data_IF_030186677932
#
_entry.id   IF_030186677932
#
_cell.length_a   1.000
_cell.length_b   1.000
_cell.length_c   1.000
_cell.angle_alpha   90.00
_cell.angle_beta   90.00
_cell.angle_gamma   90.00
#
_symmetry.space_group_name_H-M   'P 1'
#
loop_
_entity.id
_entity.type
_entity.pdbx_description
1 polymer ?
#
# COMPACT_ATOMS: atom_id res chain seq x y z
N UNK A 1 13.72 2.39 22.01
CA UNK A 1 14.27 3.52 22.80
C UNK A 1 12.27 4.46 22.50
N UNK A 2 12.51 4.97 24.00
CA UNK A 2 10.95 6.08 23.76
C UNK A 2 11.53 6.77 22.81
N UNK A 3 10.29 7.25 21.63
CA UNK A 3 9.82 8.36 21.15
C UNK A 3 10.57 7.95 19.35
N UNK A 4 11.44 6.73 19.17
CA UNK A 4 11.58 6.44 17.96
C UNK A 4 10.87 5.91 17.28
N UNK A 5 10.46 6.61 15.73
CA UNK A 5 8.99 6.59 14.91
C UNK A 5 9.48 5.40 14.48
N UNK A 6 8.70 4.53 13.80
CA UNK A 6 8.47 3.33 13.60
C UNK A 6 8.40 3.39 11.69
N UNK A 7 9.61 2.63 11.29
CA UNK A 7 9.30 2.67 9.47
C UNK A 7 8.25 1.86 9.31
N UNK A 8 7.59 2.80 7.95
CA UNK A 8 6.37 2.34 7.62
C UNK A 8 6.69 1.98 6.12
N UNK A 9 6.33 1.11 5.31
CA UNK A 9 6.47 0.41 3.89
C UNK A 9 4.88 0.55 3.05
N UNK A 10 4.95 1.30 2.26
CA UNK A 10 3.60 1.33 1.53
C UNK A 10 3.77 0.68 -0.02
N UNK A 11 2.72 -0.01 -0.63
CA UNK A 11 2.92 -0.23 -1.73
C UNK A 11 1.70 -0.14 -2.42
N UNK A 12 1.85 0.43 -3.72
CA UNK A 12 0.91 0.90 -4.79
C UNK A 12 0.42 0.30 -5.59
N UNK A 13 -0.15 -0.42 -5.89
CA UNK A 13 -0.24 -1.55 -6.76
C UNK A 13 -0.91 -0.84 -7.69
N UNK A 14 -0.69 -0.79 -9.13
CA UNK A 14 -1.19 -0.12 -10.26
C UNK A 14 -1.28 -1.49 -11.09
N UNK A 15 -2.79 -1.39 -11.89
CA UNK A 15 -3.19 -1.91 -12.77
C UNK A 15 -3.34 -1.32 -14.26
N UNK A 16 -3.75 -1.89 -15.41
CA UNK A 16 -3.54 -1.61 -16.71
C UNK A 16 -4.31 -0.78 -16.94
N UNK A 17 -4.92 -0.27 -16.36
CA UNK A 17 -6.26 0.93 -16.48
C UNK A 17 -5.90 2.03 -15.29
N UNK A 18 -4.30 2.28 -14.94
CA UNK A 18 -4.32 3.05 -14.57
C UNK A 18 -4.96 3.20 -13.23
N UNK A 19 -5.51 2.24 -12.43
CA UNK A 19 -6.23 2.05 -11.30
C UNK A 19 -5.20 2.08 -10.31
N UNK A 20 -5.30 2.07 -8.73
CA UNK A 20 -4.75 1.72 -7.63
C UNK A 20 -6.06 1.04 -6.93
N UNK A 21 -4.83 -0.07 -5.96
CA UNK A 21 -5.57 -0.80 -5.64
C UNK A 21 -5.78 -0.20 -4.01
N UNK A 22 -7.10 0.50 -3.17
CA UNK A 22 -6.96 0.93 -2.47
C UNK A 22 -8.01 -0.36 -1.01
N UNK A 23 -7.19 0.12 0.03
CA UNK A 23 -8.20 -0.89 0.82
C UNK A 23 -8.71 0.02 2.08
N UNK A 24 -9.81 -0.64 2.86
CA UNK A 24 -10.57 0.04 3.89
C UNK A 24 -10.54 -0.36 5.11
N UNK A 25 -10.14 0.03 6.16
CA UNK A 25 -9.96 -0.11 7.64
C UNK A 25 -11.21 -0.66 8.59
N UNK A 26 -11.24 -1.76 9.17
CA UNK A 26 -12.56 -1.92 9.57
C UNK A 26 -12.76 -1.45 10.92
N UNK A 27 -13.76 -2.12 11.45
CA UNK A 27 -14.45 -1.24 13.22
C UNK A 27 -13.26 -1.71 13.85
N UNK A 28 -12.31 -2.64 14.06
CA UNK A 28 -11.59 -2.65 14.89
C UNK A 28 -10.76 -1.95 14.63
N UNK A 29 -10.22 -0.60 13.88
CA UNK A 29 -9.01 0.25 13.97
C UNK A 29 -9.58 1.59 14.37
N UNK A 30 -9.06 2.79 14.92
CA UNK A 30 -9.20 3.87 15.36
C UNK A 30 -9.58 4.53 14.25
N UNK A 31 -9.04 4.19 13.17
CA UNK A 31 -9.38 5.20 11.81
C UNK A 31 -10.54 3.98 10.85
N UNK A 32 -11.64 3.68 11.80
CA UNK A 32 -12.85 3.19 11.23
C UNK A 32 -13.27 3.64 9.71
N UNK A 33 -13.45 3.18 8.90
CA UNK A 33 -13.65 3.53 7.34
C UNK A 33 -12.87 4.23 6.42
N UNK A 34 -11.88 4.42 7.30
CA UNK A 34 -10.72 4.97 6.23
C UNK A 34 -10.26 4.59 5.28
N UNK A 35 -10.50 4.85 3.78
CA UNK A 35 -9.52 4.45 3.06
C UNK A 35 -7.93 4.79 2.97
N UNK A 36 -7.51 3.30 2.85
CA UNK A 36 -5.72 3.73 2.71
C UNK A 36 -5.22 2.65 1.65
N UNK A 37 -3.84 2.60 1.58
CA UNK A 37 -3.18 1.59 0.63
C UNK A 37 -1.92 0.56 1.27
N UNK A 38 -2.41 -0.51 0.98
CA UNK A 38 -1.63 -1.68 1.71
C UNK A 38 -0.05 -0.85 2.10
N UNK A 39 -0.15 -1.41 3.77
CA UNK A 39 1.71 -1.03 3.80
C UNK A 39 1.74 -1.26 5.92
N UNK A 40 2.69 -1.24 6.27
CA UNK A 40 2.73 -0.98 7.59
C UNK A 40 3.97 -0.77 7.95
N UNK A 41 4.09 -1.39 9.54
CA UNK A 41 5.29 -1.24 10.10
C UNK A 41 6.23 -2.45 9.89
N UNK A 42 7.39 -1.80 9.58
CA UNK A 42 8.60 -2.87 9.28
C UNK A 42 9.37 -3.39 10.33
N UNK A 43 9.17 -4.73 10.67
CA UNK A 43 9.82 -5.42 11.60
C UNK A 43 11.26 -5.74 11.82
N UNK A 44 11.74 -5.97 13.13
CA UNK A 44 13.37 -6.27 13.18
C UNK A 44 13.54 -7.56 12.16
N UNK A 45 12.68 -8.43 12.05
CA UNK A 45 12.81 -9.89 11.24
C UNK A 45 12.75 -9.50 9.71
N UNK A 46 12.37 -8.29 9.46
CA UNK A 46 12.24 -7.92 7.91
C UNK A 46 13.65 -7.67 7.76
N UNK A 47 13.83 -8.30 6.02
CA UNK A 47 15.17 -7.99 5.63
C UNK A 47 15.59 -6.75 5.09
N UNK A 48 14.45 -5.75 4.73
CA UNK A 48 14.80 -4.49 4.71
C UNK A 48 13.63 -3.84 4.85
N UNK A 49 13.26 -2.35 4.30
CA UNK A 49 11.85 -1.48 4.07
C UNK A 49 10.87 -2.55 3.04
N UNK A 50 11.60 -2.73 1.63
CA UNK A 50 10.68 -3.13 0.25
C UNK A 50 10.41 -4.51 1.05
N UNK A 51 11.21 -5.62 1.82
CA UNK A 51 10.61 -7.12 1.71
C UNK A 51 9.71 -6.40 2.78
N UNK A 52 10.13 -5.81 3.84
CA UNK A 52 8.74 -5.52 5.02
C UNK A 52 7.53 -4.65 4.56
N UNK A 53 7.82 -4.04 3.68
CA UNK A 53 6.63 -3.40 2.57
C UNK A 53 5.57 -4.52 2.08
N UNK A 54 6.38 -5.63 1.01
CA UNK A 54 6.17 -6.76 0.73
C UNK A 54 5.05 -7.72 1.15
N UNK A 55 5.65 -8.05 2.59
CA UNK A 55 5.08 -8.41 3.66
C UNK A 55 3.94 -8.36 3.50
N UNK A 56 3.93 -6.61 4.22
CA UNK A 56 2.39 -6.48 4.57
C UNK A 56 1.75 -6.07 3.53
N UNK A 57 1.70 -5.71 2.31
CA UNK A 57 1.15 -6.65 1.27
C UNK A 57 0.54 -7.31 1.00
N UNK A 58 0.92 -9.21 1.16
CA UNK A 58 0.39 -10.20 1.14
C UNK A 58 -0.15 -10.39 2.12
N UNK A 59 0.09 -9.79 3.71
CA UNK A 59 -0.64 -9.96 4.56
C UNK A 59 -2.30 -9.54 4.71
N UNK A 60 -2.18 -8.24 4.14
CA UNK A 60 -3.26 -7.31 4.32
C UNK A 60 -4.14 -7.35 2.86
N UNK A 61 -3.79 -8.00 1.54
CA UNK A 61 -4.24 -7.93 0.41
C UNK A 61 -4.58 -9.48 -0.09
N UNK A 62 -3.23 -10.38 0.35
CA UNK A 62 -3.40 -11.85 -0.91
C UNK A 62 -2.60 -11.59 -2.03
N UNK A 63 -1.84 -9.91 -2.30
CA UNK A 63 -0.84 -9.63 -3.31
C UNK A 63 0.41 -9.74 -3.17
N UNK A 64 1.82 -10.02 -4.19
CA UNK A 64 2.83 -10.01 -3.81
C UNK A 64 3.43 -9.59 -4.92
N UNK A 65 4.81 -8.98 -4.75
CA UNK A 65 5.45 -9.19 -5.98
C UNK A 65 7.13 -9.31 -5.74
N UNK A 66 7.86 -8.81 -6.63
CA UNK A 66 9.25 -8.61 -6.33
C UNK A 66 10.37 -7.97 -5.72
N UNK A 67 11.23 -8.03 -5.03
CA UNK A 67 11.91 -6.23 -4.74
C UNK A 67 11.87 -5.96 -5.80
N UNK A 68 12.47 -6.45 -6.95
CA UNK A 68 13.43 -5.92 -7.94
C UNK A 68 11.68 -4.88 -9.18
N UNK A 69 10.49 -5.45 -8.44
CA UNK A 69 9.24 -4.93 -8.97
C UNK A 69 8.93 -3.33 -8.38
N UNK A 70 9.37 -3.39 -7.21
CA UNK A 70 8.89 -2.13 -6.06
C UNK A 70 9.92 -1.49 -7.03
N UNK A 71 9.19 0.21 -7.49
CA UNK A 71 9.93 1.57 -7.62
C UNK A 71 9.29 2.62 -6.85
N UNK A 72 10.65 2.82 -6.06
CA UNK A 72 10.67 3.75 -4.83
C UNK A 72 9.84 5.52 -5.46
N UNK A 73 8.90 5.91 -4.58
CA UNK A 73 8.29 7.02 -4.95
C UNK A 73 8.49 8.03 -4.29
N UNK A 74 9.13 7.70 -2.61
CA UNK A 74 9.99 8.63 -1.95
C UNK A 74 9.30 8.49 -0.45
N UNK A 75 9.85 9.40 0.77
CA UNK A 75 9.36 9.50 2.00
C UNK A 75 8.86 10.80 2.09
N UNK A 76 7.19 11.45 2.26
CA UNK A 76 6.46 12.45 2.00
C UNK A 76 6.56 12.54 3.85
N UNK A 77 6.78 12.14 4.47
CA UNK A 77 6.78 11.96 5.82
C UNK A 77 8.13 11.17 6.28
N UNK A 78 8.22 11.57 7.39
CA UNK A 78 9.60 10.82 7.86
C UNK A 78 9.28 9.18 8.39
N UNK A 79 10.24 8.57 8.05
CA UNK A 79 9.96 7.08 8.25
C UNK A 79 8.71 6.32 7.60
N UNK A 80 8.37 7.27 6.05
CA UNK A 80 7.06 6.66 5.73
C UNK A 80 7.41 6.40 4.03
N UNK A 81 7.55 5.42 4.14
CA UNK A 81 7.98 5.15 2.24
C UNK A 81 7.16 4.42 1.70
N UNK A 82 6.91 5.24 0.49
CA UNK A 82 6.43 4.63 -0.57
C UNK A 82 6.85 4.19 -1.35
N UNK A 83 6.23 3.07 -2.11
CA UNK A 83 6.97 2.23 -3.31
C UNK A 83 5.51 2.17 -4.65
N UNK A 84 5.63 1.50 -5.62
CA UNK A 84 4.53 1.27 -6.91
C UNK A 84 5.23 0.07 -7.53
N UNK A 85 3.88 -0.58 -7.86
CA UNK A 85 4.75 -2.02 -8.69
C UNK A 85 3.10 -2.24 -10.05
N UNK A 86 4.02 -2.47 -10.95
CA UNK A 86 2.70 -3.14 -12.06
C UNK A 86 2.89 -4.49 -12.23
N UNK A 87 3.92 -5.03 -11.12
CA UNK A 87 4.14 -6.14 -11.93
C UNK A 87 3.59 -7.23 -10.37
N UNK A 88 2.59 -7.30 -9.71
CA UNK A 88 1.90 -7.61 -8.52
C UNK A 88 1.34 -9.10 -9.35
N UNK A 89 1.12 -9.98 -8.32
CA UNK A 89 0.49 -11.46 -8.50
C UNK A 89 -0.36 -11.83 -7.24
N UNK A 90 -1.43 -12.84 -7.96
CA UNK A 90 -2.36 -12.96 -7.22
C UNK A 90 -3.52 -12.47 -6.95
N UNK A 91 -4.23 -12.85 -6.03
CA UNK A 91 -5.91 -12.27 -5.87
C UNK A 91 -6.20 -11.29 -4.78
N UNK A 92 -7.07 -10.80 -5.05
CA UNK A 92 -7.17 -9.79 -3.21
C UNK A 92 -8.06 -10.15 -2.51
N UNK A 93 -7.50 -10.56 -1.65
CA UNK A 93 -8.43 -11.14 -0.04
C UNK A 93 -8.22 -10.09 1.09
N UNK A 94 -8.67 -9.39 1.76
CA UNK A 94 -8.50 -8.36 2.43
C UNK A 94 -8.97 -9.04 3.93
N UNK A 95 -9.45 -10.30 3.92
CA UNK A 95 -10.45 -10.90 5.15
C UNK A 95 -9.58 -11.33 5.86
N UNK A 96 -8.23 -11.62 5.47
CA UNK A 96 -7.49 -12.14 6.06
C UNK A 96 -6.70 -11.70 7.30
N UNK A 97 -6.94 -12.25 8.45
CA UNK A 97 -6.25 -12.80 9.87
C UNK A 97 -5.29 -12.06 9.96
N UNK A 98 -4.55 -10.80 10.68
CA UNK A 98 -3.33 -10.12 11.21
C UNK A 98 -2.98 -11.21 11.77
N UNK A 99 -1.76 -11.98 11.27
CA UNK A 99 -1.06 -13.03 12.15
C UNK A 99 -0.66 -12.78 13.54
N UNK A 100 -0.52 -11.73 13.89
CA UNK A 100 -0.32 -11.16 15.52
C UNK A 100 -1.59 -11.23 16.09
N UNK A 101 -2.44 -10.55 15.82
CA UNK A 101 -3.80 -10.25 16.50
C UNK A 101 -4.66 -11.15 16.21
N UNK A 102 -5.06 -11.81 15.05
CA UNK A 102 -6.11 -12.87 14.69
C UNK A 102 -7.40 -12.00 14.03
N UNK A 103 -7.19 -10.84 14.19
CA UNK A 103 -7.74 -9.64 13.62
C UNK A 103 -8.06 -9.31 12.44
N UNK A 104 -9.11 -9.44 11.76
CA UNK A 104 -9.58 -8.40 10.11
C UNK A 104 -9.64 -7.14 9.92
N UNK A 105 -8.19 -6.72 9.77
CA UNK A 105 -7.97 -5.29 9.87
C UNK A 105 -8.84 -4.32 8.93
N UNK A 106 -9.11 -4.72 7.76
CA UNK A 106 -9.71 -4.49 6.54
C UNK A 106 -11.05 -4.91 5.99
N UNK A 107 -11.69 -4.27 5.74
CA UNK A 107 -13.27 -4.46 5.36
C UNK A 107 -13.95 -4.65 4.19
N UNK A 108 -13.14 -4.03 3.24
CA UNK A 108 -13.31 -3.48 2.00
C UNK A 108 -12.36 -3.12 1.06
N UNK A 109 -12.50 -3.22 -0.62
CA UNK A 109 -11.06 -2.58 -1.60
C UNK A 109 -11.90 -2.90 -2.46
N UNK A 110 -11.11 -1.88 -3.16
CA UNK A 110 -11.62 -1.53 -4.70
C UNK A 110 -10.48 -1.26 -5.56
N UNK A 111 -10.56 -1.39 -7.19
CA UNK A 111 -9.48 -0.22 -7.45
C UNK A 111 -10.09 0.81 -7.93
N UNK A 112 -9.30 1.80 -8.11
CA UNK A 112 -9.82 3.78 -8.36
C UNK A 112 -8.59 4.01 -8.79
N UNK A 113 -9.28 4.85 -9.80
CA UNK A 113 -8.74 6.00 -10.32
C UNK A 113 -8.45 7.28 -9.82
N UNK A 114 -7.08 7.79 -9.95
CA UNK A 114 -6.84 9.41 -9.47
C UNK A 114 -7.89 10.11 -8.66
N UNK A 115 -8.92 10.17 -9.92
CA UNK A 115 -10.07 11.27 -9.81
C UNK A 115 -11.27 10.71 -8.75
N UNK A 116 -11.53 9.15 -8.86
CA UNK A 116 -12.39 8.35 -7.58
C UNK A 116 -11.55 8.41 -5.98
N UNK A 117 -10.62 8.79 -6.08
CA UNK A 117 -9.56 8.60 -4.99
C UNK A 117 -10.03 10.05 -4.55
N UNK A 118 -9.30 11.23 -5.26
CA UNK A 118 -10.30 12.50 -4.78
C UNK A 118 -11.56 12.75 -4.47
N UNK A 119 -12.51 12.04 -4.82
CA UNK A 119 -13.77 12.23 -4.17
C UNK A 119 -13.77 11.31 -2.89
N UNK A 120 -13.01 10.58 -2.38
CA UNK A 120 -13.49 10.35 -1.00
C UNK A 120 -12.81 11.33 0.02
N UNK A 121 -13.73 11.50 0.88
CA UNK A 121 -13.49 12.09 2.34
C UNK A 121 -12.81 11.94 3.21
N UNK A 122 -12.52 10.79 3.85
CA UNK A 122 -12.27 9.55 4.66
C UNK A 122 -10.87 9.05 4.12
N UNK A 123 -9.84 9.54 3.83
CA UNK A 123 -8.63 9.15 3.27
C UNK A 123 -7.66 10.06 3.61
N UNK A 124 -5.99 9.21 3.48
CA UNK A 124 -5.05 9.91 3.69
C UNK A 124 -3.92 10.24 2.79
N UNK A 125 -4.48 9.39 1.92
CA UNK A 125 -3.56 8.74 0.39
C UNK A 125 -3.27 10.32 -0.29
N UNK A 126 -1.92 10.60 -0.20
CA UNK A 126 -1.02 11.17 -0.84
C UNK A 126 -1.71 11.55 -2.75
N UNK A 127 -2.42 12.39 -2.79
CA UNK A 127 -2.40 12.26 -4.58
C UNK A 127 -1.56 12.70 -5.42
N UNK A 128 -0.15 13.63 -4.82
CA UNK A 128 0.67 13.95 -5.72
C UNK A 128 1.60 12.61 -6.27
N UNK A 129 1.70 11.80 -5.18
CA UNK A 129 2.48 10.76 -5.14
C UNK A 129 1.43 9.39 -6.31
N UNK A 130 0.46 9.72 -6.36
CA UNK A 130 -0.18 8.92 -7.41
C UNK A 130 0.11 9.42 -8.73
N UNK A 131 -0.21 10.56 -8.51
CA UNK A 131 0.44 11.29 -10.19
C UNK A 131 1.91 11.11 -10.41
N UNK A 132 2.69 11.11 -9.43
CA UNK A 132 3.91 10.56 -9.71
C UNK A 132 4.22 9.18 -10.11
N UNK A 133 3.43 8.27 -9.15
CA UNK A 133 3.13 6.75 -9.61
C UNK A 133 3.23 6.62 -11.18
N UNK A 134 2.06 7.34 -11.25
CA UNK A 134 1.46 7.22 -13.09
C UNK A 134 2.56 7.49 -14.14
N UNK A 135 3.26 8.28 -13.80
CA UNK A 135 4.26 9.17 -14.74
C UNK A 135 5.81 8.20 -14.64
N UNK A 136 6.03 6.83 -13.65
CA UNK A 136 6.62 6.00 -13.17
C UNK A 136 6.52 4.82 -14.56
N UNK A 137 5.28 4.72 -14.24
CA UNK A 137 4.44 3.33 -15.02
C UNK A 137 4.70 4.15 -16.78
N UNK A 138 4.40 5.10 -17.15
CA UNK A 138 4.17 5.42 -18.27
C UNK A 138 5.47 5.71 -19.45
N UNK A 139 7.38 6.11 -18.11
CA UNK A 139 8.41 6.27 -18.58
C UNK A 139 8.72 4.83 -18.57
N UNK A 140 8.52 3.94 -17.90
CA UNK A 140 9.10 2.25 -18.03
C UNK A 140 8.24 1.35 -18.86
N UNK A 141 7.30 2.47 -19.98
CA UNK A 141 6.67 1.15 -20.50
C UNK A 141 7.22 0.91 -21.62
N UNK A 142 7.73 -0.12 -22.35
CA UNK A 142 8.95 0.18 -23.72
C UNK A 142 8.01 0.62 -24.47
N UNK A 143 8.66 0.98 -25.70
CA UNK A 143 8.21 1.74 -26.82
C UNK A 143 8.23 1.02 -28.19
#
# INVERSE_FOLDING_TARGET
MEGELKTVGIVMCVNDKDEFLIIRRSNIDKRVGQWTMPGGHIDDEDSGIEQGAIRELEEETGLSCSISDLIYLGEPRLNKHYYMTQDWVGNVNVDQPNPHTGEVEHDNWKWATIEEIKEIENTEIPIYLLKKALEKVKNETPI
#
